data_IF_099188760997
#
_entry.id   IF_099188760997
#
_cell.length_a   1.000
_cell.length_b   1.000
_cell.length_c   1.000
_cell.angle_alpha   90.00
_cell.angle_beta   90.00
_cell.angle_gamma   90.00
#
_symmetry.space_group_name_H-M   'P 1'
#
loop_
_entity.id
_entity.type
_entity.pdbx_description
1 polymer ?
#
# COMPACT_ATOMS: atom_id res chain seq x y z
N UNK A 1 -15.62 4.60 21.28
CA UNK A 1 -15.24 5.28 19.99
C UNK A 1 -16.34 4.62 18.85
N UNK A 2 -17.20 5.66 18.72
CA UNK A 2 -18.29 5.20 17.85
C UNK A 2 -18.33 4.33 17.10
N UNK A 3 -16.85 3.87 15.93
CA UNK A 3 -16.60 3.09 15.06
C UNK A 3 -16.83 1.40 15.85
N UNK A 4 -16.58 1.40 16.72
CA UNK A 4 -16.27 -0.21 17.55
C UNK A 4 -18.32 0.38 18.45
N UNK A 5 -19.14 0.88 17.96
CA UNK A 5 -20.29 1.52 18.84
C UNK A 5 -20.41 1.41 20.49
N UNK A 6 -19.44 1.63 20.98
CA UNK A 6 -18.98 1.37 22.45
C UNK A 6 -18.90 3.07 22.71
N UNK A 7 -19.66 3.48 23.62
CA UNK A 7 -19.33 4.67 24.59
C UNK A 7 -18.69 3.93 26.03
N UNK A 8 -17.78 5.39 26.04
CA UNK A 8 -16.95 4.83 27.25
C UNK A 8 -17.57 5.80 28.56
N UNK A 9 -18.16 5.32 29.81
CA UNK A 9 -18.25 6.24 30.94
C UNK A 9 -17.74 6.96 31.08
N UNK A 10 -17.70 7.76 32.32
CA UNK A 10 -16.91 8.88 32.67
C UNK A 10 -15.43 8.73 33.31
N UNK A 11 -15.62 7.49 33.97
CA UNK A 11 -14.84 6.89 34.69
C UNK A 11 -13.02 6.31 33.80
N UNK A 12 -14.17 5.41 33.02
CA UNK A 12 -13.02 4.87 31.71
C UNK A 12 -12.73 6.28 30.64
N UNK A 13 -13.47 7.18 30.26
CA UNK A 13 -13.54 8.13 29.89
C UNK A 13 -11.45 8.91 30.72
N UNK A 14 -11.72 8.85 31.63
CA UNK A 14 -10.66 9.64 32.75
C UNK A 14 -9.54 8.80 32.93
N UNK A 15 -9.45 7.09 32.71
CA UNK A 15 -8.79 6.13 33.26
C UNK A 15 -7.65 6.00 31.53
N UNK A 16 -8.81 6.00 30.34
CA UNK A 16 -8.34 6.10 28.96
C UNK A 16 -6.75 7.02 28.48
N UNK A 17 -6.10 6.34 27.82
CA UNK A 17 -4.67 6.82 27.18
C UNK A 17 -5.03 7.45 25.99
N UNK A 18 -4.61 8.38 25.35
CA UNK A 18 -4.32 9.24 24.02
C UNK A 18 -2.82 8.71 23.64
N UNK A 19 -3.27 8.24 22.58
CA UNK A 19 -1.79 8.03 21.62
C UNK A 19 -2.08 8.68 19.94
N UNK A 20 -0.62 9.63 19.99
CA UNK A 20 -0.80 10.85 18.84
C UNK A 20 0.55 9.66 17.77
N UNK A 21 -0.41 9.51 17.08
CA UNK A 21 -0.23 9.18 15.55
C UNK A 21 0.34 9.78 14.63
N UNK A 22 1.18 9.68 13.39
CA UNK A 22 1.09 10.02 12.09
C UNK A 22 1.26 9.53 11.08
N UNK A 23 -0.41 9.49 10.27
CA UNK A 23 -0.27 8.36 9.14
C UNK A 23 -0.41 9.50 7.93
N UNK A 24 0.05 9.04 6.73
CA UNK A 24 -0.15 10.29 5.57
C UNK A 24 0.02 11.98 5.90
N UNK A 25 1.43 11.79 7.02
CA UNK A 25 0.87 13.70 6.99
C UNK A 25 -0.24 13.90 8.04
N UNK A 26 -1.22 13.10 8.31
CA UNK A 26 -2.29 13.72 9.27
C UNK A 26 -1.83 13.20 10.83
N UNK A 27 -1.99 14.11 11.14
CA UNK A 27 -1.86 14.43 12.89
C UNK A 27 -2.82 13.71 12.91
N UNK A 28 -3.25 12.49 14.07
CA UNK A 28 -4.71 11.44 14.76
C UNK A 28 -4.33 11.67 16.26
N UNK A 29 -4.90 11.53 16.89
CA UNK A 29 -4.86 11.08 18.46
C UNK A 29 -6.48 10.23 18.63
N UNK A 30 -5.84 9.07 18.61
CA UNK A 30 -6.46 7.81 19.17
C UNK A 30 -6.57 7.56 20.95
N UNK A 31 -8.18 7.97 20.65
CA UNK A 31 -8.11 7.31 22.26
C UNK A 31 -8.15 6.00 22.52
N UNK A 32 -7.57 5.47 23.63
CA UNK A 32 -7.47 3.80 24.39
C UNK A 32 -7.97 3.76 25.32
N UNK A 33 -8.46 2.98 25.38
CA UNK A 33 -9.29 2.27 26.97
C UNK A 33 -7.62 1.98 27.81
N UNK A 34 -6.86 1.73 27.42
CA UNK A 34 -5.39 1.32 28.44
C UNK A 34 -4.55 0.88 27.11
N UNK A 35 -3.74 0.63 27.62
CA UNK A 35 -2.34 -0.05 26.70
C UNK A 35 -1.75 -1.35 27.56
N UNK A 36 -2.04 -2.20 27.19
CA UNK A 36 -1.36 -3.30 28.58
C UNK A 36 0.08 -3.75 27.97
N UNK A 37 0.11 -3.79 26.76
CA UNK A 37 1.44 -4.26 26.33
C UNK A 37 2.08 -3.58 24.49
N UNK A 38 3.38 -2.95 24.43
CA UNK A 38 3.82 -2.30 23.26
C UNK A 38 4.75 -3.81 22.75
N UNK A 39 4.23 -4.75 21.52
CA UNK A 39 5.26 -5.40 20.76
C UNK A 39 5.43 -5.09 19.23
N UNK A 40 6.60 -5.10 18.69
CA UNK A 40 6.86 -4.97 17.03
C UNK A 40 6.95 -6.01 16.65
N UNK A 41 6.06 -6.30 16.28
CA UNK A 41 5.85 -7.29 14.82
C UNK A 41 6.40 -7.24 13.15
N UNK A 42 6.86 -8.25 12.72
CA UNK A 42 6.97 -8.35 11.57
C UNK A 42 5.71 -7.81 10.76
N UNK A 43 5.85 -8.08 9.97
CA UNK A 43 4.32 -7.66 8.64
C UNK A 43 4.01 -8.98 7.93
N UNK A 44 4.95 -9.78 8.16
CA UNK A 44 5.02 -11.68 7.82
C UNK A 44 4.63 -12.23 8.55
N UNK A 45 4.35 -11.71 10.42
CA UNK A 45 3.54 -12.46 11.26
C UNK A 45 1.78 -11.97 11.06
N UNK A 46 1.65 -10.86 10.29
CA UNK A 46 0.21 -10.81 10.22
C UNK A 46 -0.24 -11.29 9.27
N UNK A 47 -1.23 -12.22 9.46
CA UNK A 47 -2.40 -12.57 8.77
C UNK A 47 -3.72 -12.21 8.82
N UNK A 48 -4.12 -12.00 7.29
CA UNK A 48 -6.25 -11.87 6.72
C UNK A 48 -6.85 -12.56 7.57
N UNK A 49 -7.59 -11.56 8.28
CA UNK A 49 -8.98 -12.31 8.59
C UNK A 49 -9.44 -13.04 7.74
N UNK A 50 -9.99 -14.21 7.21
CA UNK A 50 -10.76 -14.84 6.17
C UNK A 50 -12.16 -15.31 6.85
N UNK A 51 -12.41 -14.97 7.90
CA UNK A 51 -14.04 -15.14 8.16
C UNK A 51 -14.73 -14.21 7.89
N UNK A 52 -15.22 -14.73 6.38
CA UNK A 52 -16.23 -13.72 6.37
C UNK A 52 -17.82 -14.27 7.16
N UNK A 53 -18.06 -15.65 6.72
CA UNK A 53 -19.16 -16.39 7.40
C UNK A 53 -19.61 -16.02 8.75
N UNK A 54 -18.66 -15.65 9.88
CA UNK A 54 -19.14 -15.46 11.22
C UNK A 54 -19.00 -14.54 12.31
N UNK A 55 -18.75 -13.44 11.43
CA UNK A 55 -18.33 -11.79 11.89
C UNK A 55 -18.98 -10.79 10.66
N UNK A 56 -20.36 -10.57 11.13
CA UNK A 56 -20.95 -9.38 9.91
C UNK A 56 -19.99 -8.12 10.47
N UNK A 57 -18.59 -8.01 10.32
CA UNK A 57 -18.02 -7.37 9.52
C UNK A 57 -17.52 -6.91 8.23
N UNK A 58 -18.01 -6.07 7.83
CA UNK A 58 -17.30 -5.80 6.22
C UNK A 58 -16.40 -4.88 6.36
N UNK A 59 -15.21 -5.16 7.06
CA UNK A 59 -13.53 -4.99 7.34
C UNK A 59 -12.92 -6.26 7.43
N UNK A 60 -11.68 -4.93 6.28
CA UNK A 60 -10.76 -6.09 6.18
C UNK A 60 -10.36 -5.71 7.54
N UNK A 61 -9.65 -6.99 8.54
CA UNK A 61 -9.48 -6.69 9.66
C UNK A 61 -8.49 -7.89 9.18
N UNK A 62 -6.60 -7.40 10.22
CA UNK A 62 -5.33 -8.30 10.34
C UNK A 62 -5.52 -8.86 11.43
N UNK A 63 -5.07 -9.99 11.26
CA UNK A 63 -4.79 -10.49 13.20
C UNK A 63 -3.17 -11.18 12.84
N UNK A 64 -2.84 -11.35 14.22
CA UNK A 64 -1.54 -12.02 14.81
C UNK A 64 -1.60 -12.83 16.20
N UNK A 65 -0.70 -13.29 16.22
CA UNK A 65 -0.49 -14.22 17.83
C UNK A 65 0.37 -13.74 18.30
N UNK A 66 0.30 -13.49 20.02
CA UNK A 66 1.17 -13.35 20.95
C UNK A 66 2.25 -14.29 20.31
N UNK A 67 3.47 -14.38 21.11
CA UNK A 67 4.75 -15.37 21.17
C UNK A 67 4.45 -16.43 21.67
N UNK A 68 3.56 -16.79 22.82
CA UNK A 68 3.24 -17.82 23.32
C UNK A 68 2.08 -18.80 22.92
N UNK A 69 1.53 -17.64 21.70
CA UNK A 69 0.65 -18.35 20.91
C UNK A 69 -0.58 -18.16 21.78
N UNK A 70 -1.10 -17.52 23.01
CA UNK A 70 -2.16 -17.85 23.55
C UNK A 70 -3.09 -16.94 23.25
N UNK A 71 -2.89 -15.78 22.60
CA UNK A 71 -3.82 -14.42 22.34
C UNK A 71 -3.62 -14.61 20.66
N UNK A 72 -4.79 -14.09 20.18
CA UNK A 72 -5.00 -13.28 19.18
C UNK A 72 -5.55 -12.16 19.40
N UNK A 73 -4.44 -11.22 18.68
CA UNK A 73 -4.42 -9.76 18.48
C UNK A 73 -5.30 -9.31 17.15
N UNK A 74 -6.34 -8.84 16.98
CA UNK A 74 -6.87 -7.80 15.94
C UNK A 74 -6.16 -6.63 15.86
N UNK A 75 -5.36 -6.74 14.37
CA UNK A 75 -4.89 -5.34 13.92
C UNK A 75 -5.84 -4.77 13.15
N UNK A 76 -5.91 -3.27 13.99
CA UNK A 76 -6.73 -2.27 13.18
C UNK A 76 -6.51 -1.76 12.01
N UNK A 77 -7.49 -1.49 10.97
CA UNK A 77 -7.01 -1.15 9.73
C UNK A 77 -7.45 0.36 9.79
N UNK A 78 -5.99 1.31 10.46
CA UNK A 78 -6.70 2.61 10.67
C UNK A 78 -6.99 3.29 8.95
N UNK A 79 -6.15 3.14 7.75
CA UNK A 79 -6.69 3.77 6.98
C UNK A 79 -8.04 3.30 6.34
N UNK A 80 -9.00 2.85 6.73
CA UNK A 80 -10.57 2.48 6.69
C UNK A 80 -11.02 2.81 8.11
N UNK A 81 -10.29 3.51 8.85
CA UNK A 81 -11.01 4.01 10.22
C UNK A 81 -11.11 5.22 9.72
N UNK A 82 -10.17 5.94 9.18
CA UNK A 82 -9.81 7.53 8.82
C UNK A 82 -10.77 7.61 7.66
N UNK A 83 -10.87 6.88 6.63
CA UNK A 83 -11.96 7.02 5.93
C UNK A 83 -13.31 7.42 6.37
N UNK A 84 -13.74 6.31 7.47
CA UNK A 84 -15.32 6.55 7.97
C UNK A 84 -14.75 8.19 8.83
N UNK A 85 -14.44 8.24 9.09
CA UNK A 85 -13.80 9.46 10.57
C UNK A 85 -13.48 10.51 9.94
N UNK A 86 -12.68 10.60 9.01
CA UNK A 86 -12.72 11.94 8.16
C UNK A 86 -13.40 11.89 6.55
N UNK A 87 -14.12 11.85 6.18
CA UNK A 87 -14.90 11.52 5.09
C UNK A 87 -14.48 12.26 4.54
N UNK A 88 -14.23 13.79 4.30
CA UNK A 88 -13.85 14.55 3.41
C UNK A 88 -12.15 14.39 3.17
N UNK A 89 -11.41 14.40 3.96
CA UNK A 89 -10.00 14.22 3.74
C UNK A 89 -9.66 12.81 2.98
N UNK A 90 -10.17 11.94 3.47
CA UNK A 90 -10.44 10.87 2.90
C UNK A 90 -11.19 10.51 1.62
N UNK A 91 -11.76 11.28 0.97
CA UNK A 91 -12.59 10.91 -0.44
C UNK A 91 -12.55 11.90 -1.32
N UNK A 92 -11.38 12.91 -0.97
CA UNK A 92 -10.67 14.06 -2.10
C UNK A 92 -9.89 13.72 -3.03
N UNK A 93 -9.56 11.78 -2.67
CA UNK A 93 -8.82 11.68 -3.91
C UNK A 93 -9.48 11.18 -4.93
N UNK A 94 -10.46 10.77 -4.86
CA UNK A 94 -11.25 10.24 -6.13
C UNK A 94 -11.49 11.53 -7.33
N UNK A 95 -12.26 12.90 -6.47
CA UNK A 95 -12.09 14.14 -7.44
C UNK A 95 -10.99 14.39 -7.27
N UNK A 96 -9.97 14.46 -7.30
CA UNK A 96 -8.77 14.77 -7.37
C UNK A 96 -7.90 14.18 -8.19
N UNK A 97 -8.40 12.73 -8.60
CA UNK A 97 -8.08 11.90 -9.43
C UNK A 97 -9.03 12.55 -10.79
N UNK A 98 -10.28 12.99 -10.51
CA UNK A 98 -11.32 13.42 -11.92
C UNK A 98 -10.58 14.58 -12.22
N UNK A 99 -10.09 15.35 -11.31
CA UNK A 99 -9.90 17.04 -11.55
C UNK A 99 -8.20 16.80 -11.90
N UNK A 100 -7.63 15.70 -12.26
CA UNK A 100 -6.06 15.45 -12.70
C UNK A 100 -5.89 16.56 -13.98
N UNK A 101 -4.51 17.37 -13.91
CA UNK A 101 -4.27 18.34 -14.75
C UNK A 101 -3.41 17.09 -15.74
N UNK A 102 -3.93 16.79 -16.85
CA UNK A 102 -3.13 16.05 -17.87
C UNK A 102 -3.10 16.47 -18.84
N UNK A 103 -3.37 18.19 -18.68
CA UNK A 103 -2.84 18.97 -19.99
C UNK A 103 -1.32 18.75 -20.63
N UNK A 104 -0.78 19.09 -19.77
CA UNK A 104 0.72 19.06 -20.07
C UNK A 104 1.91 17.40 -19.41
N UNK A 105 0.96 15.97 -19.33
CA UNK A 105 2.04 15.17 -18.78
C UNK A 105 1.90 14.34 -20.11
N UNK A 106 3.17 14.22 -20.43
CA UNK A 106 3.40 12.76 -21.55
C UNK A 106 3.74 11.73 -20.68
N UNK A 107 3.15 10.89 -21.15
CA UNK A 107 2.69 9.41 -20.57
C UNK A 107 3.91 8.59 -22.00
N UNK A 108 4.97 8.11 -20.70
CA UNK A 108 5.99 7.01 -21.93
C UNK A 108 5.17 6.06 -22.59
N UNK A 109 5.75 5.59 -23.80
CA UNK A 109 5.56 4.53 -24.73
C UNK A 109 5.26 3.32 -24.42
N UNK A 110 6.32 2.94 -23.37
CA UNK A 110 6.64 1.69 -22.42
C UNK A 110 5.18 1.62 -21.31
N UNK A 111 4.67 2.68 -20.78
CA UNK A 111 3.22 2.48 -20.39
C UNK A 111 2.25 2.45 -21.05
N UNK A 112 2.07 3.03 -22.39
CA UNK A 112 0.86 2.59 -23.13
C UNK A 112 0.87 1.45 -23.37
N UNK A 113 2.16 0.55 -24.15
CA UNK A 113 1.87 -0.41 -25.01
C UNK A 113 2.39 -1.68 -23.78
N UNK A 114 2.52 -1.28 -22.72
CA UNK A 114 3.01 -2.64 -21.70
C UNK A 114 1.78 -2.63 -20.53
N UNK A 115 2.26 -3.51 -19.88
CA UNK A 115 0.99 -3.59 -18.37
C UNK A 115 1.64 -3.57 -17.18
N UNK A 116 0.73 -2.20 -16.77
CA UNK A 116 1.53 -2.10 -14.94
C UNK A 116 1.31 -3.37 -14.34
N UNK A 117 2.09 -3.89 -13.33
CA UNK A 117 1.85 -5.24 -12.65
C UNK A 117 1.52 -4.16 -10.88
N UNK A 118 0.78 -4.65 -9.95
CA UNK A 118 0.69 -4.03 -9.17
C UNK A 118 0.22 -5.12 -7.98
N UNK A 119 1.17 -5.16 -6.76
CA UNK A 119 0.78 -5.57 -5.75
C UNK A 119 0.50 -4.41 -4.26
N UNK A 120 -1.07 -4.84 -3.64
CA UNK A 120 -1.89 -4.07 -3.25
C UNK A 120 -2.86 -4.54 -2.67
N UNK A 121 -2.96 -4.92 -1.69
CA UNK A 121 -3.84 -5.30 -0.18
C UNK A 121 -5.23 -4.95 0.31
N UNK A 122 -5.17 -3.36 -0.01
CA UNK A 122 -6.30 -2.45 0.49
C UNK A 122 -6.70 -2.13 -0.46
N UNK A 123 -8.50 -3.10 -0.58
CA UNK A 123 -9.80 -2.53 -1.33
C UNK A 123 -9.90 -1.12 -1.82
N UNK A 124 -9.60 -0.15 -0.75
CA UNK A 124 -9.66 1.43 -1.15
C UNK A 124 -8.24 1.57 -2.41
N UNK A 125 -6.76 1.33 -1.93
CA UNK A 125 -5.95 1.94 -2.66
C UNK A 125 -6.60 1.01 -4.48
N UNK A 126 -6.38 -0.50 -4.26
CA UNK A 126 -6.62 -0.48 -5.49
C UNK A 126 -7.71 0.05 -6.17
N UNK A 127 -8.95 0.19 -5.73
CA UNK A 127 -9.83 1.11 -6.32
C UNK A 127 -9.59 2.57 -6.53
N UNK A 128 -8.28 3.10 -5.69
CA UNK A 128 -7.75 4.43 -6.24
C UNK A 128 -6.73 4.41 -7.70
N UNK A 129 -6.05 3.30 -7.37
CA UNK A 129 -5.20 3.07 -8.64
C UNK A 129 -5.88 2.46 -10.05
N UNK A 130 -7.06 1.82 -9.65
CA UNK A 130 -7.72 1.49 -10.95
C UNK A 130 -8.61 2.37 -11.73
N UNK A 131 -9.22 3.23 -10.46
CA UNK A 131 -9.63 4.89 -11.79
C UNK A 131 -8.40 5.48 -12.02
N UNK A 132 -7.05 5.56 -11.75
CA UNK A 132 -6.21 6.59 -12.08
C UNK A 132 -5.35 6.04 -13.32
N UNK A 133 -5.46 4.58 -13.65
CA UNK A 133 -4.60 3.92 -14.73
C UNK A 133 -6.22 3.83 -15.76
N UNK A 134 -7.00 4.15 -15.57
CA UNK A 134 -8.34 3.75 -15.99
C UNK A 134 -8.63 4.97 -17.37
N UNK A 135 -8.61 6.53 -16.46
CA UNK A 135 -8.42 7.68 -16.80
C UNK A 135 -6.86 7.95 -17.26
N UNK A 136 -6.27 7.25 -17.19
CA UNK A 136 -4.92 7.73 -18.14
C UNK A 136 -4.42 6.31 -19.68
N UNK A 137 -5.95 5.72 -19.39
CA UNK A 137 -5.60 4.71 -20.77
C UNK A 137 -4.67 4.11 -20.43
N UNK A 138 -4.13 3.48 -19.27
CA UNK A 138 -2.96 2.25 -19.52
C UNK A 138 -3.68 0.90 -18.94
N UNK A 139 -2.57 -0.10 -19.30
CA UNK A 139 -2.92 -1.33 -18.94
C UNK A 139 -2.24 -1.72 -17.49
N UNK A 140 -3.26 -2.07 -16.73
CA UNK A 140 -2.93 -2.86 -15.26
C UNK A 140 -3.32 -4.19 -14.91
N UNK A 141 -1.87 -4.61 -14.02
CA UNK A 141 -2.80 -6.39 -13.33
C UNK A 141 -2.65 -6.06 -11.92
N UNK A 142 -3.97 -6.40 -10.87
CA UNK A 142 -3.50 -6.33 -9.69
C UNK A 142 -3.12 -7.56 -8.88
N UNK A 143 -2.39 -7.97 -8.05
CA UNK A 143 -2.28 -8.68 -6.95
C UNK A 143 -2.37 -8.60 -5.41
N UNK A 144 -3.05 -9.26 -4.74
CA UNK A 144 -3.59 -9.30 -3.48
C UNK A 144 -2.55 -8.84 -2.26
N UNK A 145 -1.25 -9.60 -2.95
CA UNK A 145 0.10 -9.31 -2.23
C UNK A 145 1.44 -9.96 -2.94
N UNK A 146 2.27 -9.40 -2.46
CA UNK A 146 3.76 -9.80 -3.18
C UNK A 146 4.01 -11.26 -3.72
N UNK A 147 3.50 -12.49 -2.92
CA UNK A 147 3.92 -13.56 -3.78
C UNK A 147 3.28 -13.79 -5.08
N UNK A 148 2.20 -14.05 -5.39
CA UNK A 148 1.21 -13.99 -6.47
C UNK A 148 1.90 -13.17 -7.51
N UNK A 149 2.44 -11.64 -7.67
CA UNK A 149 3.22 -11.05 -8.38
C UNK A 149 4.61 -11.39 -8.38
N UNK A 150 5.19 -12.23 -7.56
CA UNK A 150 6.87 -12.93 -7.42
C UNK A 150 6.23 -14.16 -9.03
N UNK A 151 5.32 -14.81 -8.29
CA UNK A 151 4.95 -15.76 -9.13
C UNK A 151 4.66 -15.45 -10.67
N UNK A 152 3.77 -14.73 -11.24
CA UNK A 152 3.49 -14.57 -12.24
C UNK A 152 4.64 -13.96 -13.29
N UNK A 153 5.58 -12.40 -12.42
CA UNK A 153 6.82 -12.39 -13.12
C UNK A 153 7.72 -13.68 -13.61
N UNK A 154 8.07 -14.16 -12.61
CA UNK A 154 8.58 -15.75 -12.67
C UNK A 154 8.06 -16.35 -13.89
N UNK A 155 6.68 -16.78 -14.10
CA UNK A 155 6.07 -17.59 -15.39
C UNK A 155 6.14 -16.57 -16.60
N UNK A 156 6.26 -15.28 -16.57
CA UNK A 156 6.59 -14.29 -17.98
C UNK A 156 7.69 -14.72 -18.64
N UNK A 157 7.79 -14.84 -20.15
CA UNK A 157 8.89 -14.59 -20.57
C UNK A 157 9.43 -13.48 -21.24
N UNK A 158 8.70 -12.76 -21.61
CA UNK A 158 8.97 -11.49 -22.34
C UNK A 158 8.91 -10.31 -21.15
N UNK A 159 9.76 -10.21 -20.35
CA UNK A 159 9.57 -9.06 -19.65
C UNK A 159 9.63 -7.80 -19.77
N UNK A 160 9.87 -7.67 -21.46
CA UNK A 160 10.20 -5.86 -21.25
C UNK A 160 8.33 -5.03 -22.02
N UNK A 161 7.30 -6.20 -22.11
CA UNK A 161 6.12 -5.70 -21.90
C UNK A 161 5.31 -5.58 -20.24
N UNK A 162 6.49 -5.45 -19.69
CA UNK A 162 6.68 -4.82 -17.78
C UNK A 162 7.03 -3.68 -17.71
N UNK A 163 6.59 -2.39 -18.11
CA UNK A 163 7.33 -1.53 -18.21
C UNK A 163 7.19 -0.46 -16.50
N UNK A 164 6.94 -1.13 -15.86
CA UNK A 164 6.57 -0.66 -14.45
C UNK A 164 6.56 -2.20 -13.26
N UNK A 165 6.64 -2.31 -12.42
CA UNK A 165 5.56 -2.87 -11.02
C UNK A 165 5.40 -1.95 -9.97
N UNK A 166 4.47 -1.75 -9.37
CA UNK A 166 3.92 -0.83 -7.80
C UNK A 166 3.82 -1.94 -6.94
N UNK A 167 4.55 -1.93 -5.63
CA UNK A 167 3.64 -2.47 -4.69
C UNK A 167 3.77 -1.44 -3.27
N UNK A 168 2.66 -2.01 -2.30
CA UNK A 168 3.05 -1.22 -1.39
C UNK A 168 3.70 -2.04 -0.40
N UNK A 169 4.24 -1.63 0.89
CA UNK A 169 5.46 -2.21 1.77
C UNK A 169 4.78 -2.94 2.69
N UNK A 170 3.40 -2.48 2.93
CA UNK A 170 3.18 -2.97 3.90
C UNK A 170 1.25 -3.85 3.92
N UNK A 171 2.25 -5.16 3.35
CA UNK A 171 1.38 -6.16 3.33
C UNK A 171 1.52 -7.32 3.79
N UNK A 172 0.45 -8.63 3.58
CA UNK A 172 0.51 -9.72 5.07
C UNK A 172 1.25 -10.54 4.16
N UNK A 173 2.05 -11.82 4.99
CA UNK A 173 2.44 -12.49 4.05
C UNK A 173 3.66 -12.31 3.05
N UNK A 174 4.08 -11.85 2.10
CA UNK A 174 5.09 -11.11 1.37
C UNK A 174 4.87 -9.62 1.62
N UNK A 175 5.48 -9.08 1.68
CA UNK A 175 5.68 -7.59 1.95
C UNK A 175 6.39 -6.89 0.72
N UNK A 176 6.27 -5.53 0.25
CA UNK A 176 6.56 -5.14 -0.67
C UNK A 176 8.07 -4.45 -0.41
N UNK A 177 9.21 -5.18 0.45
CA UNK A 177 10.23 -5.32 0.85
C UNK A 177 10.92 -6.55 0.04
N UNK A 178 10.32 -7.16 0.24
CA UNK A 178 10.63 -8.43 -0.54
C UNK A 178 10.55 -8.59 -1.76
N UNK A 179 9.24 -8.40 -2.04
CA UNK A 179 9.22 -8.07 -3.70
C UNK A 179 10.51 -7.33 -3.82
N UNK A 180 10.51 -6.13 -3.67
CA UNK A 180 11.76 -5.15 -4.38
C UNK A 180 13.11 -6.59 -4.37
N UNK A 181 13.43 -6.97 -3.03
CA UNK A 181 14.64 -7.39 -2.66
C UNK A 181 14.98 -8.60 -3.71
N UNK A 182 14.17 -9.71 -4.16
CA UNK A 182 13.88 -10.25 -4.97
C UNK A 182 13.79 -10.17 -6.60
N UNK A 183 13.25 -9.46 -6.60
CA UNK A 183 13.00 -8.76 -8.26
C UNK A 183 14.64 -7.91 -8.58
N UNK A 184 15.03 -6.93 -7.59
CA UNK A 184 16.52 -6.41 -7.67
C UNK A 184 17.57 -7.49 -7.62
N UNK A 185 17.40 -8.52 -6.89
CA UNK A 185 18.45 -9.66 -7.37
C UNK A 185 18.52 -10.41 -8.04
N UNK A 186 17.66 -10.60 -8.63
CA UNK A 186 17.56 -11.60 -10.36
C UNK A 186 18.01 -10.73 -11.57
N UNK A 187 18.67 -11.07 -11.86
CA UNK A 187 19.53 -10.94 -13.23
C UNK A 187 18.57 -10.45 -14.71
N UNK A 188 17.13 -10.95 -14.43
CA UNK A 188 16.73 -11.32 -15.71
C UNK A 188 15.03 -10.14 -15.05
N UNK A 189 14.79 -9.68 -13.65
CA UNK A 189 13.98 -8.53 -13.71
C UNK A 189 14.32 -7.70 -12.74
N UNK A 190 15.88 -7.38 -12.63
CA UNK A 190 16.47 -6.09 -11.45
C UNK A 190 16.21 -5.21 -12.48
N UNK A 191 15.97 -5.15 -13.94
CA UNK A 191 16.03 -4.06 -14.64
C UNK A 191 14.37 -3.09 -14.78
N UNK A 192 13.76 -3.65 -14.18
CA UNK A 192 12.18 -3.59 -14.49
C UNK A 192 11.81 -2.59 -13.43
N UNK A 193 11.07 -1.21 -13.56
CA UNK A 193 11.49 0.14 -12.54
C UNK A 193 10.27 -0.44 -11.58
N UNK A 194 10.75 -0.41 -10.27
CA UNK A 194 10.32 -0.85 -9.37
C UNK A 194 9.50 0.66 -8.81
N UNK A 195 8.33 1.38 -8.67
CA UNK A 195 7.45 2.42 -8.00
C UNK A 195 6.97 1.64 -6.28
N UNK A 196 7.29 2.32 -5.76
CA UNK A 196 6.25 2.14 -4.20
C UNK A 196 5.44 2.97 -3.80
N UNK A 197 4.13 2.47 -3.36
CA UNK A 197 2.83 3.16 -3.13
C UNK A 197 3.02 2.72 -1.52
N UNK A 198 2.70 3.84 -0.79
CA UNK A 198 2.94 3.51 0.39
C UNK A 198 1.98 4.82 1.46
N UNK A 199 1.35 4.18 2.63
CA UNK A 199 1.04 5.43 3.63
C UNK A 199 2.01 5.68 4.36
N UNK A 200 2.99 4.98 4.42
CA UNK A 200 4.25 5.13 5.68
C UNK A 200 5.24 5.84 4.84
N UNK A 201 4.82 7.40 4.82
CA UNK A 201 5.34 8.05 3.54
C UNK A 201 7.19 8.92 4.72
N UNK A 202 7.20 8.43 5.78
CA UNK A 202 8.07 9.12 6.70
C UNK A 202 9.74 8.76 6.02
N UNK A 203 10.79 9.91 6.25
CA UNK A 203 11.98 9.43 6.18
C UNK A 203 13.18 8.19 5.95
N UNK A 204 12.65 7.33 6.75
CA UNK A 204 13.08 6.73 6.85
C UNK A 204 13.07 5.09 6.12
N UNK A 205 11.51 4.88 6.12
CA UNK A 205 10.81 4.19 4.98
C UNK A 205 11.28 4.51 3.58
N UNK A 206 11.60 5.56 3.27
CA UNK A 206 11.83 6.22 2.09
C UNK A 206 13.09 5.88 1.69
N UNK A 207 13.91 5.91 2.91
CA UNK A 207 15.34 5.44 2.78
C UNK A 207 15.88 4.00 2.78
N UNK A 208 14.67 2.66 3.19
CA UNK A 208 14.85 1.45 3.35
C UNK A 208 14.63 0.86 2.35
N UNK A 209 13.61 1.03 1.56
CA UNK A 209 13.49 1.07 -0.04
C UNK A 209 13.71 1.34 -1.26
N UNK A 210 14.41 2.47 -1.05
CA UNK A 210 16.06 2.98 -1.88
C UNK A 210 17.17 2.03 -1.71
N UNK A 211 17.68 1.72 -0.60
CA UNK A 211 18.36 0.67 -0.29
C UNK A 211 18.29 -0.74 -1.10
N UNK A 212 17.13 -1.32 -0.84
CA UNK A 212 16.81 -2.34 -1.16
C UNK A 212 16.60 -2.12 -2.94
N UNK A 213 17.09 -0.92 -3.47
CA UNK A 213 16.60 -0.80 -4.86
C UNK A 213 15.59 -0.16 -5.93
N UNK A 214 14.56 0.43 -4.86
CA UNK A 214 13.49 0.83 -5.80
C UNK A 214 13.58 2.35 -6.33
N UNK A 215 13.37 2.20 -7.39
CA UNK A 215 13.36 3.39 -8.34
C UNK A 215 12.80 4.14 -8.04
N UNK A 216 11.55 4.63 -7.85
CA UNK A 216 10.20 5.68 -7.05
C UNK A 216 9.90 5.28 -6.06
N UNK A 217 9.11 6.59 -5.34
CA UNK A 217 8.55 6.11 -3.86
C UNK A 217 7.54 7.58 -4.05
N UNK A 218 6.52 7.15 -3.77
CA UNK A 218 4.94 7.57 -3.90
C UNK A 218 4.00 7.27 -2.44
N UNK A 219 3.74 8.32 -2.00
CA UNK A 219 2.74 8.15 -0.79
C UNK A 219 1.22 8.31 -1.60
N UNK A 220 0.33 7.19 -0.94
CA UNK A 220 -0.63 6.92 -1.47
C UNK A 220 -1.87 8.01 -1.87
N UNK A 221 -1.61 9.40 -0.56
CA UNK A 221 -2.27 10.38 -0.43
C UNK A 221 -2.10 11.71 -1.31
N UNK A 222 -1.25 11.41 -2.32
CA UNK A 222 -0.56 12.67 -3.30
C UNK A 222 -0.89 12.10 -5.12
N UNK A 223 -2.09 12.47 -5.52
CA UNK A 223 -2.23 12.28 -6.84
C UNK A 223 -1.35 13.11 -7.99
N UNK A 224 -0.89 14.25 -7.86
CA UNK A 224 -0.35 14.90 -8.48
C UNK A 224 1.56 14.09 -8.43
N UNK A 225 1.94 13.75 -7.14
CA UNK A 225 2.93 12.88 -7.22
C UNK A 225 2.80 12.00 -7.83
N UNK A 226 1.80 11.31 -7.59
CA UNK A 226 1.50 9.68 -8.63
C UNK A 226 1.84 9.81 -9.88
N UNK A 227 1.17 10.73 -10.34
CA UNK A 227 1.35 10.93 -11.78
C UNK A 227 2.77 11.25 -12.38
N UNK A 228 3.37 12.46 -11.45
CA UNK A 228 4.61 12.69 -11.53
C UNK A 228 5.78 11.45 -11.44
N UNK A 229 5.70 10.48 -10.48
CA UNK A 229 6.33 9.66 -10.37
C UNK A 229 6.26 8.54 -10.81
N UNK A 230 5.03 8.02 -11.69
CA UNK A 230 4.69 7.08 -12.36
C UNK A 230 5.87 7.33 -13.89
N UNK A 231 5.49 8.50 -14.32
CA UNK A 231 6.37 8.98 -15.61
C UNK A 231 8.14 8.85 -15.22
N UNK A 232 8.41 9.13 -14.32
CA UNK A 232 9.72 9.68 -13.62
C UNK A 232 9.55 8.00 -13.91
N UNK A 233 9.71 7.33 -12.95
CA UNK A 233 9.73 5.64 -12.71
C UNK A 233 10.00 4.99 -14.28
N UNK A 234 8.42 5.24 -14.66
CA UNK A 234 9.11 4.27 -16.21
C UNK A 234 9.48 4.84 -17.16
N UNK A 235 10.54 6.00 -17.38
CA UNK A 235 11.72 6.52 -17.91
C UNK A 235 12.79 5.66 -17.75
N UNK A 236 12.92 5.19 -16.34
CA UNK A 236 14.57 4.72 -16.18
C UNK A 236 14.21 3.81 -17.49
N UNK A 237 15.46 3.31 -18.12
CA UNK A 237 15.45 2.16 -19.16
C UNK A 237 15.84 0.83 -19.14
N UNK A 238 14.55 0.45 -19.32
CA UNK A 238 14.44 -0.91 -19.17
C UNK A 238 15.83 -1.38 -19.98
N UNK A 239 17.23 -1.97 -19.26
CA UNK A 239 18.04 -2.19 -19.77
C UNK A 239 18.08 -2.93 -20.87
N UNK A 240 18.59 -2.53 -22.19
CA UNK A 240 18.42 -2.82 -23.59
C UNK A 240 18.77 -4.17 -23.15
N UNK A 241 17.59 -5.34 -24.28
CA UNK A 241 18.12 -6.81 -23.96
C UNK A 241 19.83 -6.73 -24.61
N UNK A 242 19.89 -8.23 -24.06
CA UNK A 242 20.76 -8.54 -24.35
C UNK A 242 21.64 -8.84 -25.59
N UNK A 243 21.79 -8.09 -26.52
CA UNK A 243 22.71 -8.89 -27.88
C UNK A 243 23.62 -9.84 -27.99
#
# INVERSE_FOLDING_TARGET
PRWLRTDLSEQEERNSSIIFCNFNNIQIALRVGGIHQIITRDWQDVLPLTFHEYMPVDRNLNYTLLDDGSSVCLILDVEYLLTEVLPHEFSEIQEDVQNLPFKNVEIPESLKNGTILVAEDSSSAQLYLKNFFEKLNLSFKFFEHGGPLLEYVQGISDLSLIPLIITDIEMPIISGHEVIRQLKSDSRTKHIPILVFSSMTNDQSRKAVKELGADGFVGKRSVEQMLKQLVATARIPLASSFS
#
